data_IF_061219966325
#
_entry.id   IF_061219966325
#
_cell.length_a   1.000
_cell.length_b   1.000
_cell.length_c   1.000
_cell.angle_alpha   90.00
_cell.angle_beta   90.00
_cell.angle_gamma   90.00
#
_symmetry.space_group_name_H-M   'P 1'
#
loop_
_entity.id
_entity.type
_entity.pdbx_description
1 polymer ?
#
# COMPACT_ATOMS: atom_id res chain seq x y z
N UNK A 1 -25.99 1.53 -40.57
CA UNK A 1 -26.27 0.12 -39.86
C UNK A 1 -26.02 0.45 -38.46
N UNK A 2 -26.61 -0.15 -36.94
CA UNK A 2 -26.18 0.37 -35.88
C UNK A 2 -25.32 -0.71 -35.43
N UNK A 3 -24.18 -0.28 -35.25
CA UNK A 3 -23.54 -0.81 -34.65
C UNK A 3 -23.31 -0.48 -32.27
N UNK A 4 -23.50 -1.92 -32.14
CA UNK A 4 -23.51 -1.78 -30.68
C UNK A 4 -21.76 -1.99 -29.91
N UNK A 5 -21.91 -0.37 -29.25
CA UNK A 5 -20.63 -0.41 -28.36
C UNK A 5 -20.52 -1.56 -27.30
N UNK A 6 -19.85 -2.36 -26.95
CA UNK A 6 -19.74 -3.85 -26.13
C UNK A 6 -18.70 -2.71 -25.11
N UNK A 7 -19.07 -2.84 -24.00
CA UNK A 7 -18.48 -2.12 -23.04
C UNK A 7 -17.57 -3.39 -22.27
N UNK A 8 -16.09 -3.35 -22.80
CA UNK A 8 -15.86 -4.48 -21.53
C UNK A 8 -15.27 -3.82 -20.15
N UNK A 9 -16.30 -3.86 -20.04
CA UNK A 9 -16.33 -4.14 -18.38
C UNK A 9 -17.14 -5.28 -18.05
N UNK A 10 -16.72 -6.12 -16.73
CA UNK A 10 -17.18 -7.01 -16.27
C UNK A 10 -16.55 -8.36 -17.17
N UNK A 11 -15.67 -9.06 -15.92
CA UNK A 11 -15.84 -10.62 -15.61
C UNK A 11 -15.35 -10.67 -14.08
N UNK A 12 -15.66 -9.73 -13.00
CA UNK A 12 -15.46 -10.66 -11.43
C UNK A 12 -16.74 -10.95 -11.17
N UNK A 13 -17.11 -12.19 -11.27
CA UNK A 13 -18.10 -12.95 -10.72
C UNK A 13 -18.37 -14.44 -10.38
N UNK A 14 -17.74 -14.07 -9.35
CA UNK A 14 -18.82 -15.24 -8.22
C UNK A 14 -18.20 -16.12 -7.52
N UNK A 15 -18.33 -15.02 -6.07
CA UNK A 15 -18.81 -15.81 -4.87
C UNK A 15 -20.02 -14.86 -4.41
N UNK A 16 -21.20 -15.21 -4.56
CA UNK A 16 -22.56 -14.56 -3.80
C UNK A 16 -23.36 -13.80 -4.75
N UNK A 17 -24.20 -14.27 -5.90
CA UNK A 17 -25.63 -13.84 -6.03
C UNK A 17 -26.10 -13.91 -5.04
N UNK A 18 -26.92 -13.31 -4.14
CA UNK A 18 -27.74 -12.82 -3.80
C UNK A 18 -28.07 -11.71 -2.38
N UNK A 19 -28.32 -10.08 -3.60
CA UNK A 19 -28.77 -8.92 -2.75
C UNK A 19 -27.82 -7.68 -2.60
N UNK A 20 -28.09 -6.89 -3.18
CA UNK A 20 -27.58 -5.35 -2.87
C UNK A 20 -26.85 -4.95 -4.75
N UNK A 21 -27.78 -4.08 -4.84
CA UNK A 21 -27.59 -3.17 -6.11
C UNK A 21 -25.80 -2.69 -5.96
N UNK A 22 -25.15 -2.36 -7.14
CA UNK A 22 -24.17 -1.02 -6.89
C UNK A 22 -24.23 -0.65 -5.71
N UNK A 23 -22.92 -0.81 -4.96
CA UNK A 23 -22.54 0.13 -3.53
C UNK A 23 -22.37 1.09 -4.14
N UNK A 24 -23.14 2.42 -3.68
CA UNK A 24 -22.73 4.03 -3.57
C UNK A 24 -21.54 4.39 -4.14
N UNK A 25 -20.68 3.86 -3.12
CA UNK A 25 -19.08 3.87 -4.18
C UNK A 25 -18.35 3.34 -5.25
N UNK A 26 -19.01 2.81 -5.55
CA UNK A 26 -18.63 2.00 -7.01
C UNK A 26 -19.04 3.28 -7.79
N UNK A 27 -20.66 3.53 -7.48
CA UNK A 27 -21.46 4.24 -9.05
C UNK A 27 -19.99 5.85 -8.76
N UNK A 28 -20.08 6.45 -7.53
CA UNK A 28 -19.26 7.73 -7.11
C UNK A 28 -17.69 7.42 -7.59
N UNK A 29 -16.80 6.27 -7.67
CA UNK A 29 -16.10 5.60 -7.90
C UNK A 29 -15.82 5.75 -9.61
N UNK A 30 -16.70 5.48 -10.38
CA UNK A 30 -17.00 4.75 -11.39
C UNK A 30 -16.92 6.84 -12.10
N UNK A 31 -18.13 7.49 -11.90
CA UNK A 31 -18.57 8.86 -11.91
C UNK A 31 -17.06 9.85 -12.15
N UNK A 32 -16.04 9.31 -11.12
CA UNK A 32 -15.12 10.18 -10.58
C UNK A 32 -14.12 10.04 -11.87
N UNK A 33 -13.97 8.65 -12.42
CA UNK A 33 -13.42 7.91 -13.63
C UNK A 33 -13.97 8.43 -15.09
N UNK A 34 -15.25 8.86 -15.09
CA UNK A 34 -15.61 9.52 -16.33
C UNK A 34 -15.27 10.92 -16.63
N UNK A 35 -15.09 11.15 -15.42
CA UNK A 35 -15.71 13.23 -15.38
C UNK A 35 -13.43 13.32 -15.88
N UNK A 36 -12.84 12.27 -15.75
CA UNK A 36 -11.70 12.21 -16.03
C UNK A 36 -10.89 10.88 -16.25
N UNK A 37 -10.96 10.76 -17.81
CA UNK A 37 -10.70 9.43 -17.48
C UNK A 37 -9.48 9.01 -18.40
N UNK A 38 -8.86 10.27 -18.18
CA UNK A 38 -7.22 10.33 -18.21
C UNK A 38 -6.22 9.26 -17.46
N UNK A 39 -5.07 8.75 -17.48
CA UNK A 39 -4.33 7.49 -16.47
C UNK A 39 -4.24 8.75 -14.89
N UNK A 40 -4.06 9.94 -15.33
CA UNK A 40 -3.83 10.19 -13.60
C UNK A 40 -4.85 10.49 -13.22
N UNK A 41 -6.12 10.93 -14.12
CA UNK A 41 -7.29 11.12 -13.49
C UNK A 41 -8.16 9.59 -13.07
N UNK A 42 -8.04 8.46 -13.54
CA UNK A 42 -8.50 7.22 -13.04
C UNK A 42 -7.39 7.04 -11.80
N UNK A 43 -6.17 6.82 -12.12
CA UNK A 43 -5.46 6.66 -10.62
C UNK A 43 -5.21 7.51 -9.30
N UNK A 44 -6.27 8.97 -9.66
CA UNK A 44 -6.18 9.29 -8.33
C UNK A 44 -7.59 9.33 -7.98
N UNK A 45 -8.82 8.84 -8.99
CA UNK A 45 -9.92 8.62 -8.43
C UNK A 45 -10.32 7.12 -7.71
N UNK A 46 -9.31 6.09 -8.16
CA UNK A 46 -8.64 4.76 -7.71
C UNK A 46 -8.23 4.87 -6.28
N UNK A 47 -7.32 6.27 -5.85
CA UNK A 47 -6.39 6.28 -4.58
C UNK A 47 -7.63 6.56 -3.91
N UNK A 48 -8.32 7.79 -4.10
CA UNK A 48 -9.69 8.40 -3.35
C UNK A 48 -10.76 7.21 -3.07
N UNK A 49 -10.77 6.68 -4.28
CA UNK A 49 -12.16 5.56 -4.08
C UNK A 49 -11.10 4.50 -2.29
N UNK A 50 -10.45 3.99 -2.74
CA UNK A 50 -9.47 3.37 -2.23
C UNK A 50 -9.67 3.89 -0.43
N UNK A 51 -9.49 5.30 -0.02
CA UNK A 51 -10.01 5.65 1.25
C UNK A 51 -11.12 5.79 1.42
N UNK A 52 -11.94 6.14 0.72
CA UNK A 52 -13.52 5.93 1.23
C UNK A 52 -13.92 4.36 1.65
N UNK A 53 -13.12 3.35 0.65
CA UNK A 53 -13.55 1.81 0.74
C UNK A 53 -13.00 1.76 2.46
N UNK A 54 -11.62 2.07 2.22
CA UNK A 54 -11.77 1.96 3.66
C UNK A 54 -11.96 2.45 4.83
N UNK A 55 -12.65 3.65 5.02
CA UNK A 55 -14.04 4.20 6.12
C UNK A 55 -14.75 3.48 5.83
N UNK A 56 -15.18 3.25 5.06
CA UNK A 56 -16.60 1.95 4.97
C UNK A 56 -15.85 0.96 5.62
N UNK A 57 -15.04 -0.05 5.18
CA UNK A 57 -14.71 -0.75 5.94
C UNK A 57 -14.46 -0.72 7.56
N UNK A 58 -14.07 0.31 7.79
CA UNK A 58 -13.85 0.88 9.44
C UNK A 58 -15.41 1.07 9.75
N UNK A 59 -16.74 1.42 8.96
CA UNK A 59 -18.43 1.37 9.70
C UNK A 59 -18.48 -0.15 9.50
N UNK A 60 -18.42 -0.69 8.42
CA UNK A 60 -18.65 -2.42 8.35
C UNK A 60 -18.03 -2.99 9.70
N UNK A 61 -16.71 -3.04 9.58
CA UNK A 61 -16.32 -3.55 11.12
C UNK A 61 -16.75 -3.04 12.51
N UNK A 62 -17.16 -2.00 12.74
CA UNK A 62 -17.72 -1.50 13.83
C UNK A 62 -19.44 -2.31 14.26
N UNK A 63 -19.94 -2.09 12.73
CA UNK A 63 -21.02 -2.49 12.84
C UNK A 63 -21.36 -4.05 13.23
N UNK A 64 -20.75 -4.72 12.45
CA UNK A 64 -20.58 -6.29 12.70
C UNK A 64 -19.93 -6.62 14.14
N UNK A 65 -18.90 -5.84 14.53
CA UNK A 65 -18.73 -6.18 16.05
C UNK A 65 -19.83 -5.75 17.32
N UNK A 66 -20.82 -4.97 16.63
CA UNK A 66 -21.81 -4.80 17.26
C UNK A 66 -22.81 -5.67 17.49
N UNK A 67 -22.66 -6.58 16.21
CA UNK A 67 -23.67 -7.42 15.96
C UNK A 67 -23.32 -8.57 16.59
N UNK A 68 -22.38 -8.72 16.74
CA UNK A 68 -21.67 -10.37 17.30
C UNK A 68 -21.93 -10.78 18.50
N UNK A 69 -22.10 -11.40 19.21
CA UNK A 69 -21.71 -12.17 20.45
C UNK A 69 -20.24 -12.21 20.70
N UNK A 70 -19.37 -12.18 22.28
CA UNK A 70 -18.34 -12.18 22.39
C UNK A 70 -17.33 -13.48 21.78
N UNK A 71 -17.67 -14.53 21.77
CA UNK A 71 -16.78 -15.45 20.65
C UNK A 71 -16.14 -14.92 19.40
N UNK A 72 -17.98 -14.53 18.74
CA UNK A 72 -17.56 -13.90 17.62
C UNK A 72 -16.65 -12.78 17.60
N UNK A 73 -16.96 -11.97 18.41
CA UNK A 73 -15.90 -10.53 17.99
C UNK A 73 -14.77 -10.79 18.32
N UNK A 74 -14.55 -11.44 19.34
CA UNK A 74 -12.71 -12.46 19.47
C UNK A 74 -11.85 -12.82 18.26
N UNK A 75 -13.19 -13.81 17.45
CA UNK A 75 -12.70 -14.41 16.10
C UNK A 75 -12.40 -13.23 15.42
N UNK A 76 -13.11 -12.58 14.73
CA UNK A 76 -13.36 -11.43 13.69
C UNK A 76 -12.38 -10.48 13.94
N UNK A 77 -12.07 -9.86 15.17
CA UNK A 77 -10.94 -8.75 15.90
C UNK A 77 -9.49 -9.77 15.07
N UNK A 78 -9.47 -11.16 15.53
CA UNK A 78 -8.66 -12.23 15.50
C UNK A 78 -8.13 -11.68 13.54
N UNK A 79 -9.29 -12.18 12.52
CA UNK A 79 -9.17 -12.46 11.51
C UNK A 79 -9.09 -10.82 11.04
N UNK A 80 -9.17 -9.88 11.64
CA UNK A 80 -8.72 -8.61 10.83
C UNK A 80 -8.14 -8.09 10.89
N UNK A 81 -7.08 -8.09 12.11
CA UNK A 81 -5.93 -8.42 12.72
C UNK A 81 -4.76 -8.94 11.63
N UNK A 82 -5.46 -10.24 11.19
CA UNK A 82 -4.37 -10.91 9.94
C UNK A 82 -4.81 -10.54 8.16
N UNK A 83 -5.72 -9.73 8.18
CA UNK A 83 -5.96 -9.02 7.12
C UNK A 83 -4.91 -8.01 6.60
N UNK A 84 -4.62 -7.76 8.19
CA UNK A 84 -3.95 -5.53 7.67
C UNK A 84 -2.19 -6.36 6.99
N UNK A 85 -1.51 -7.53 7.71
CA UNK A 85 -0.37 -7.54 7.18
C UNK A 85 -0.43 -8.61 5.66
N UNK A 86 -1.66 -8.77 5.45
CA UNK A 86 -1.78 -9.61 3.72
C UNK A 86 -2.28 -8.71 3.17
N UNK A 87 -3.17 -7.39 3.66
CA UNK A 87 -3.13 -6.35 2.63
C UNK A 87 -1.79 -5.37 2.36
N UNK A 88 -1.19 -5.37 3.00
CA UNK A 88 0.29 -4.44 2.78
C UNK A 88 1.09 -5.41 2.11
N UNK A 89 1.41 -6.90 1.75
CA UNK A 89 1.87 -7.39 1.19
C UNK A 89 1.24 -8.17 -0.07
N UNK A 90 0.04 -7.67 -0.35
CA UNK A 90 -0.53 -8.07 -1.29
C UNK A 90 -0.77 -6.57 -2.40
N UNK A 91 -0.40 -5.57 -1.53
CA UNK A 91 -0.22 -4.47 -2.23
C UNK A 91 1.16 -4.21 -2.85
N UNK A 92 1.78 -4.82 -2.00
CA UNK A 92 3.64 -5.55 -2.56
C UNK A 92 3.80 -6.29 -3.64
N UNK A 93 2.95 -7.35 -4.07
CA UNK A 93 2.72 -8.47 -4.61
C UNK A 93 2.71 -7.66 -6.11
N UNK A 94 1.39 -7.22 -5.80
CA UNK A 94 0.60 -6.05 -7.05
C UNK A 94 1.19 -5.54 -7.52
N UNK A 95 1.33 -4.03 -7.02
CA UNK A 95 3.11 -3.07 -7.57
C UNK A 95 3.87 -4.28 -8.05
N UNK A 96 4.90 -5.48 -7.79
CA UNK A 96 5.70 -6.17 -8.13
C UNK A 96 5.17 -6.37 -9.91
N UNK A 97 4.07 -7.16 -9.67
CA UNK A 97 3.46 -8.03 -11.20
C UNK A 97 3.28 -6.69 -11.57
N UNK A 98 2.27 -5.49 -11.86
CA UNK A 98 2.24 -4.22 -12.94
C UNK A 98 3.12 -3.55 -12.64
N UNK A 99 4.41 -3.38 -12.11
CA UNK A 99 5.31 -2.63 -12.27
C UNK A 99 6.01 -3.06 -13.13
N UNK A 100 6.42 -4.68 -13.07
CA UNK A 100 7.03 -5.60 -13.85
C UNK A 100 6.69 -5.56 -15.55
N UNK A 101 5.03 -5.36 -15.62
CA UNK A 101 4.76 -5.30 -17.01
C UNK A 101 4.80 -3.76 -17.40
N UNK A 102 4.73 -2.78 -16.65
CA UNK A 102 4.92 -1.19 -17.22
C UNK A 102 6.08 -1.37 -17.53
N UNK A 103 7.29 -1.48 -16.89
CA UNK A 103 8.68 -1.94 -17.56
C UNK A 103 8.74 -2.54 -18.72
N UNK A 104 7.75 -3.28 -19.04
CA UNK A 104 8.04 -4.37 -20.51
C UNK A 104 8.12 -3.76 -21.24
N UNK A 105 8.51 -4.18 -22.79
CA UNK A 105 8.88 -3.30 -23.89
C UNK A 105 7.55 -2.94 -24.62
N UNK A 106 6.29 -3.49 -24.19
CA UNK A 106 5.02 -3.19 -24.71
C UNK A 106 4.39 -2.61 -23.67
N UNK A 107 4.76 -2.59 -21.96
CA UNK A 107 4.45 -1.68 -21.37
C UNK A 107 4.30 -0.60 -21.58
N UNK A 108 3.11 0.35 -20.73
CA UNK A 108 2.81 1.57 -20.65
C UNK A 108 2.16 2.28 -19.27
N UNK A 109 1.57 3.40 -19.48
CA UNK A 109 1.20 3.80 -18.13
C UNK A 109 -0.77 3.02 -17.81
N UNK A 110 -1.36 2.66 -18.70
CA UNK A 110 -2.52 1.74 -18.43
C UNK A 110 -2.24 0.58 -17.19
N UNK A 111 -1.14 0.00 -17.18
CA UNK A 111 -0.92 -1.02 -15.69
C UNK A 111 -0.30 -0.03 -14.62
N UNK A 112 -0.41 1.16 -14.55
CA UNK A 112 -0.29 1.61 -13.32
C UNK A 112 -1.81 2.27 -12.79
N UNK A 113 -2.40 2.25 -14.13
CA UNK A 113 -4.35 2.26 -13.32
C UNK A 113 -4.89 0.99 -13.01
N UNK A 114 -4.51 -0.06 -13.80
CA UNK A 114 -4.74 -1.40 -12.88
C UNK A 114 -3.96 -1.93 -11.78
N UNK A 115 -2.98 -1.39 -11.57
CA UNK A 115 -2.29 -1.00 -10.01
C UNK A 115 -3.24 -0.90 -9.08
N UNK A 116 -3.44 0.36 -9.27
CA UNK A 116 -4.54 1.62 -8.25
C UNK A 116 -6.02 0.63 -8.10
N UNK A 117 -6.63 0.43 -9.19
CA UNK A 117 -7.82 -0.31 -8.48
C UNK A 117 -7.64 -1.78 -8.11
N UNK A 118 -6.71 -2.46 -8.54
CA UNK A 118 -6.36 -3.83 -7.95
C UNK A 118 -6.28 -3.88 -6.87
N UNK A 119 -5.40 -2.39 -5.78
CA UNK A 119 -5.39 -2.34 -4.74
C UNK A 119 -6.94 -2.27 -4.23
N UNK A 120 -7.34 -0.97 -4.66
CA UNK A 120 -8.85 -0.30 -4.28
C UNK A 120 -9.69 -1.59 -3.92
N UNK A 121 -9.33 -2.42 -4.64
CA UNK A 121 -10.16 -3.81 -5.26
C UNK A 121 -9.95 -4.82 -3.91
N UNK A 122 -8.71 -4.64 -3.29
CA UNK A 122 -8.43 -5.70 -1.77
C UNK A 122 -9.38 -4.80 -0.38
N UNK A 123 -9.23 -3.58 -0.50
CA UNK A 123 -9.78 -2.99 0.42
C UNK A 123 -11.49 -3.26 0.40
N UNK A 124 -11.88 -2.97 -0.92
CA UNK A 124 -13.27 -2.42 -1.31
C UNK A 124 -13.81 -4.40 -1.13
N UNK A 125 -13.06 -5.36 -1.54
CA UNK A 125 -13.61 -7.11 -1.36
C UNK A 125 -13.33 -7.16 0.03
N UNK A 126 -12.84 -6.56 0.67
CA UNK A 126 -13.06 -6.65 2.48
C UNK A 126 -14.05 -5.97 3.43
N UNK A 127 -14.43 -4.63 2.32
CA UNK A 127 -15.37 -4.19 3.14
C UNK A 127 -16.76 -4.76 3.12
N UNK A 128 -16.89 -5.11 1.49
CA UNK A 128 -17.87 -6.32 1.30
C UNK A 128 -18.51 -7.39 1.90
N UNK A 129 -17.21 -8.01 2.13
CA UNK A 129 -17.55 -9.38 3.04
C UNK A 129 -18.27 -8.94 4.24
N UNK A 130 -17.82 -7.57 4.62
CA UNK A 130 -17.99 -7.14 6.37
C UNK A 130 -19.59 -7.05 6.34
N UNK A 131 -19.76 -6.39 5.29
CA UNK A 131 -20.85 -5.88 4.89
C UNK A 131 -22.22 -6.85 5.08
N UNK A 132 -21.56 -8.20 4.22
CA UNK A 132 -22.63 -8.94 3.92
C UNK A 132 -22.86 -9.58 4.95
N UNK A 133 -21.75 -10.26 6.17
CA UNK A 133 -22.16 -10.53 7.19
C UNK A 133 -23.01 -9.85 8.43
N UNK A 134 -22.78 -8.73 8.37
CA UNK A 134 -23.64 -7.59 8.66
C UNK A 134 -24.99 -7.40 8.24
N UNK A 135 -25.51 -7.83 7.13
CA UNK A 135 -26.36 -7.70 6.60
C UNK A 135 -27.52 -9.20 6.80
N UNK A 136 -26.36 -9.98 7.03
CA UNK A 136 -26.77 -11.59 6.98
C UNK A 136 -27.02 -11.76 8.77
N UNK A 137 -26.44 -10.88 9.92
CA UNK A 137 -26.82 -10.83 11.06
C UNK A 137 -28.00 -10.24 11.19
N UNK A 138 -28.40 -9.41 10.61
CA UNK A 138 -29.87 -8.17 10.81
C UNK A 138 -31.01 -9.60 9.79
N UNK A 139 -30.84 -9.60 9.15
CA UNK A 139 -31.75 -11.06 8.73
C UNK A 139 -32.17 -12.04 9.97
N UNK A 140 -31.38 -12.09 10.54
CA UNK A 140 -31.64 -13.43 12.20
C UNK A 140 -30.51 -14.08 12.12
N UNK A 141 -30.44 -15.52 12.67
CA UNK A 141 -29.45 -16.19 12.90
C UNK A 141 -28.97 -16.41 11.73
N UNK A 142 -27.57 -16.34 11.47
CA UNK A 142 -26.44 -16.47 10.23
C UNK A 142 -26.88 -18.38 10.24
N UNK A 143 -27.08 -18.73 8.27
CA UNK A 143 -26.59 -19.72 8.37
C UNK A 143 -25.80 -20.23 7.14
N UNK A 144 -25.14 -21.23 7.39
CA UNK A 144 -23.86 -21.27 5.70
C UNK A 144 -24.70 -21.76 5.39
N UNK A 145 -25.30 -21.25 3.88
CA UNK A 145 -25.83 -21.68 2.65
C UNK A 145 -24.96 -23.14 1.40
N UNK A 146 -25.37 -24.45 1.67
CA UNK A 146 -24.64 -25.58 1.19
C UNK A 146 -23.93 -26.80 1.84
N UNK A 147 -23.85 -27.87 1.22
CA UNK A 147 -23.56 -28.93 1.81
C UNK A 147 -21.47 -29.15 1.80
N UNK A 148 -21.47 -29.59 2.94
CA UNK A 148 -19.85 -29.77 2.85
C UNK A 148 -19.84 -31.35 3.27
N UNK A 149 -18.57 -31.81 2.64
CA UNK A 149 -18.25 -33.39 3.19
C UNK A 149 -18.18 -33.48 4.70
N UNK A 150 -17.87 -34.50 5.02
CA UNK A 150 -17.78 -34.78 6.82
C UNK A 150 -16.27 -34.92 7.03
N UNK A 151 -15.63 -35.15 6.17
CA UNK A 151 -14.08 -35.31 5.96
C UNK A 151 -13.72 -34.91 4.93
N UNK A 152 -12.13 -34.72 5.26
CA UNK A 152 -10.93 -34.11 3.98
C UNK A 152 -11.25 -35.17 2.65
N UNK A 153 -11.11 -34.29 1.50
CA UNK A 153 -11.18 -34.55 -0.01
C UNK A 153 -10.41 -34.34 -0.02
N UNK A 154 -9.81 -34.83 -1.40
CA UNK A 154 -8.83 -34.75 -2.75
C UNK A 154 -9.27 -33.37 -2.81
N UNK A 155 -10.28 -32.80 -3.23
CA UNK A 155 -10.18 -31.57 -3.64
C UNK A 155 -9.84 -30.26 -2.93
N UNK A 156 -9.77 -30.44 -1.63
CA UNK A 156 -9.27 -29.53 -0.57
C UNK A 156 -8.41 -29.36 -0.45
N UNK A 157 -7.30 -30.58 -0.53
CA UNK A 157 -5.61 -30.96 -0.75
C UNK A 157 -5.60 -30.35 -2.11
N UNK A 158 -5.80 -30.82 -3.23
CA UNK A 158 -5.80 -30.04 -4.44
C UNK A 158 -5.78 -28.30 -4.41
N UNK A 159 -6.75 -27.85 -3.42
CA UNK A 159 -7.24 -26.17 -3.75
C UNK A 159 -6.00 -25.77 -2.89
N UNK A 160 -5.44 -26.47 -1.69
CA UNK A 160 -4.51 -26.29 -1.11
C UNK A 160 -2.98 -26.27 -1.68
N UNK A 161 -2.60 -27.19 -2.66
CA UNK A 161 -1.85 -26.97 -3.59
C UNK A 161 -1.78 -25.98 -4.90
N UNK A 162 -3.08 -25.91 -5.48
CA UNK A 162 -2.71 -25.01 -6.35
C UNK A 162 -2.47 -23.80 -5.84
N UNK A 163 -2.81 -22.91 -5.14
CA UNK A 163 -2.47 -21.47 -4.50
C UNK A 163 -1.13 -21.65 -4.23
N UNK A 164 -0.15 -22.83 -3.58
CA UNK A 164 0.98 -22.76 -3.20
C UNK A 164 1.76 -22.82 -4.86
N UNK A 165 1.63 -23.09 -5.82
CA UNK A 165 1.87 -23.65 -7.00
C UNK A 165 1.52 -22.46 -7.57
N UNK A 166 0.34 -21.88 -7.65
CA UNK A 166 0.33 -20.39 -8.50
C UNK A 166 1.44 -19.44 -7.85
N UNK A 167 1.49 -19.12 -6.52
CA UNK A 167 2.10 -18.44 -5.79
C UNK A 167 3.85 -18.16 -6.28
N UNK A 168 4.07 -19.91 -6.56
CA UNK A 168 5.68 -20.14 -6.82
C UNK A 168 5.72 -19.55 -8.30
N UNK A 169 4.77 -19.50 -8.99
CA UNK A 169 5.02 -19.78 -10.40
C UNK A 169 4.85 -18.12 -10.65
N UNK A 170 4.09 -17.42 -10.19
CA UNK A 170 3.86 -16.28 -9.90
C UNK A 170 5.35 -15.09 -9.60
N UNK A 171 5.64 -15.91 -8.60
CA UNK A 171 7.03 -15.44 -8.06
C UNK A 171 8.13 -15.51 -8.62
N UNK A 172 8.02 -16.65 -9.52
CA UNK A 172 9.28 -17.19 -10.47
C UNK A 172 9.10 -16.35 -11.54
N UNK A 173 8.27 -15.91 -11.94
CA UNK A 173 8.16 -15.11 -13.94
C UNK A 173 8.34 -13.49 -13.23
N UNK A 174 7.95 -13.47 -11.75
CA UNK A 174 8.51 -11.71 -11.47
C UNK A 174 9.95 -11.57 -11.47
N UNK A 175 10.51 -12.72 -11.04
CA UNK A 175 12.01 -12.81 -10.54
C UNK A 175 12.65 -13.18 -9.16
N UNK A 176 14.06 -12.92 -9.45
CA UNK A 176 14.44 -13.22 -7.53
C UNK A 176 13.74 -12.69 -6.57
N UNK A 177 13.62 -11.35 -6.19
CA UNK A 177 12.87 -10.30 -5.65
C UNK A 177 11.25 -10.55 -5.06
N UNK A 178 10.81 -11.07 -6.80
CA UNK A 178 9.01 -11.68 -6.55
C UNK A 178 9.06 -12.75 -6.09
N UNK A 179 10.16 -13.80 -5.86
CA UNK A 179 10.16 -15.10 -5.23
C UNK A 179 9.61 -14.64 -3.53
N UNK A 180 10.64 -13.78 -3.07
CA UNK A 180 10.97 -13.41 -1.27
C UNK A 180 9.64 -12.41 -1.36
N UNK A 181 8.95 -11.87 -2.15
CA UNK A 181 7.97 -11.36 -2.17
C UNK A 181 6.36 -11.95 -2.33
N UNK A 182 6.58 -13.16 -3.07
CA UNK A 182 5.01 -14.30 -3.29
C UNK A 182 5.01 -14.81 -2.39
N UNK A 183 6.16 -15.32 -1.40
CA UNK A 183 6.31 -15.78 -0.57
C UNK A 183 6.10 -15.67 1.09
N UNK A 184 5.94 -14.43 1.12
CA UNK A 184 5.96 -13.37 2.02
C UNK A 184 4.24 -13.07 2.21
N UNK A 185 3.93 -12.78 0.80
CA UNK A 185 2.29 -12.56 0.86
C UNK A 185 1.41 -14.10 0.81
N UNK A 186 2.44 -14.79 0.69
CA UNK A 186 1.87 -16.56 0.66
C UNK A 186 1.47 -16.56 2.12
N UNK A 187 2.67 -16.94 2.83
CA UNK A 187 2.12 -16.92 4.03
C UNK A 187 1.39 -15.73 5.12
N UNK A 188 1.22 -15.14 4.82
CA UNK A 188 0.21 -13.45 5.39
C UNK A 188 -0.99 -13.60 5.05
N UNK A 189 -1.30 -14.49 3.89
CA UNK A 189 -2.08 -14.62 3.37
C UNK A 189 -2.95 -16.12 3.93
N UNK A 190 -1.96 -16.94 4.13
CA UNK A 190 -2.78 -18.58 4.92
C UNK A 190 -3.16 -18.12 6.38
N UNK A 191 -2.60 -16.85 6.95
CA UNK A 191 -2.54 -17.10 8.61
C UNK A 191 -4.16 -16.26 8.28
N UNK A 192 -4.27 -15.06 7.25
CA UNK A 192 -5.39 -14.31 6.89
C UNK A 192 -6.71 -15.06 7.02
N UNK A 193 -6.55 -15.72 6.13
CA UNK A 193 -7.39 -17.21 5.29
C UNK A 193 -7.65 -18.00 6.82
N UNK A 194 -6.77 -18.58 7.47
CA UNK A 194 -7.06 -19.40 8.60
C UNK A 194 -8.19 -18.74 9.96
N UNK A 195 -7.49 -17.64 10.05
CA UNK A 195 -8.05 -16.68 11.16
C UNK A 195 -9.18 -16.33 10.64
N UNK A 196 -9.59 -16.02 9.33
CA UNK A 196 -11.05 -15.32 8.98
C UNK A 196 -11.56 -17.29 8.87
N UNK A 197 -11.54 -18.10 8.21
CA UNK A 197 -12.20 -19.42 8.51
C UNK A 197 -12.41 -19.51 10.00
N UNK A 198 -11.59 -19.15 11.07
CA UNK A 198 -12.01 -19.80 12.25
C UNK A 198 -13.49 -18.84 12.36
N UNK A 199 -13.50 -17.18 12.35
CA UNK A 199 -13.93 -16.44 12.22
C UNK A 199 -15.55 -16.75 11.70
N UNK A 200 -15.49 -17.22 10.85
CA UNK A 200 -16.78 -18.11 9.88
C UNK A 200 -17.41 -19.53 10.60
N UNK A 201 -16.52 -20.35 11.18
CA UNK A 201 -16.98 -21.31 11.74
C UNK A 201 -17.57 -20.65 13.24
N UNK A 202 -17.51 -19.71 13.73
CA UNK A 202 -17.67 -18.85 14.70
C UNK A 202 -19.07 -18.37 14.56
N UNK A 203 -19.37 -17.82 13.52
CA UNK A 203 -20.52 -17.21 12.64
C UNK A 203 -21.37 -17.61 12.21
N UNK A 204 -21.32 -19.26 11.94
CA UNK A 204 -22.47 -20.17 11.51
C UNK A 204 -22.56 -21.11 12.55
N UNK A 205 -21.68 -21.06 13.59
CA UNK A 205 -21.76 -21.73 14.79
C UNK A 205 -21.84 -23.40 14.33
N UNK A 206 -20.49 -23.42 13.68
CA UNK A 206 -19.85 -24.51 13.06
C UNK A 206 -18.52 -24.68 13.94
N UNK A 207 -17.92 -24.24 15.01
CA UNK A 207 -17.06 -24.31 15.41
C UNK A 207 -16.85 -26.09 16.06
N UNK A 208 -17.74 -27.10 16.35
CA UNK A 208 -17.46 -28.57 16.21
C UNK A 208 -17.41 -29.22 15.47
N UNK A 209 -17.80 -28.70 14.33
CA UNK A 209 -17.44 -29.26 13.17
C UNK A 209 -16.65 -28.96 12.05
N UNK A 210 -15.34 -30.58 12.65
CA UNK A 210 -13.81 -30.02 11.97
C UNK A 210 -13.81 -30.05 10.42
N UNK A 211 -15.22 -30.64 9.76
CA UNK A 211 -14.98 -30.44 8.40
C UNK A 211 -15.38 -29.16 8.04
N UNK A 212 -15.68 -28.41 8.66
CA UNK A 212 -16.60 -26.58 8.12
C UNK A 212 -15.22 -25.83 7.78
N UNK A 213 -14.18 -25.82 8.68
CA UNK A 213 -13.03 -25.12 8.55
C UNK A 213 -12.33 -25.51 6.91
N UNK A 214 -12.14 -27.03 6.70
CA UNK A 214 -11.73 -27.35 5.77
C UNK A 214 -12.12 -27.32 4.28
N UNK A 215 -13.35 -27.59 3.78
CA UNK A 215 -14.23 -26.67 3.40
C UNK A 215 -14.19 -25.08 3.03
N UNK A 216 -14.00 -24.29 4.03
CA UNK A 216 -14.19 -22.93 3.61
C UNK A 216 -12.81 -22.66 3.63
N UNK A 217 -11.99 -22.85 3.81
CA UNK A 217 -10.32 -23.03 3.58
C UNK A 217 -10.28 -23.44 1.68
N UNK A 218 -11.19 -24.50 1.51
CA UNK A 218 -11.24 -24.95 -0.03
C UNK A 218 -11.69 -23.66 -0.67
N UNK A 219 -13.12 -22.97 -0.40
CA UNK A 219 -13.55 -22.12 -1.00
C UNK A 219 -12.69 -21.17 -1.11
N UNK A 220 -11.82 -20.54 -0.51
CA UNK A 220 -11.23 -19.05 -0.32
C UNK A 220 -9.48 -19.70 -0.93
N UNK A 221 -9.14 -20.77 -0.80
CA UNK A 221 -8.00 -21.22 -1.58
C UNK A 221 -8.19 -21.22 -3.07
N UNK A 222 -9.82 -21.49 -3.32
CA UNK A 222 -10.48 -21.66 -4.99
C UNK A 222 -10.09 -20.17 -5.44
N UNK A 223 -10.81 -19.05 -4.54
CA UNK A 223 -10.84 -17.83 -4.96
C UNK A 223 -9.38 -17.31 -5.39
N UNK A 224 -8.61 -17.56 -4.43
CA UNK A 224 -7.23 -17.00 -4.23
C UNK A 224 -6.16 -17.38 -5.26
N UNK A 225 -6.76 -18.73 -5.90
CA UNK A 225 -5.88 -19.61 -7.34
C UNK A 225 -6.23 -18.07 -8.20
N UNK A 226 -7.81 -18.23 -8.93
CA UNK A 226 -8.23 -17.28 -9.65
C UNK A 226 -7.69 -16.13 -9.77
N UNK A 227 -7.80 -15.30 -8.61
CA UNK A 227 -6.14 -14.15 -8.15
C UNK A 227 -5.19 -13.83 -8.87
N UNK A 228 -4.24 -15.06 -8.36
CA UNK A 228 -2.91 -15.14 -8.59
C UNK A 228 -2.80 -15.71 -9.97
N UNK A 229 -3.94 -16.49 -10.74
CA UNK A 229 -3.94 -16.88 -12.62
C UNK A 229 -3.97 -15.55 -13.04
N UNK A 230 -4.63 -14.88 -12.37
CA UNK A 230 -5.22 -13.24 -13.64
C UNK A 230 -3.94 -12.41 -13.54
N UNK A 231 -3.52 -12.75 -11.99
CA UNK A 231 -2.09 -11.98 -12.23
C UNK A 231 -1.26 -12.39 -12.68
N UNK A 232 -1.05 -13.90 -12.94
CA UNK A 232 0.06 -14.30 -13.90
C UNK A 232 -0.53 -14.58 -15.54
N UNK A 233 -1.25 -14.29 -15.57
CA UNK A 233 -2.47 -13.99 -17.13
C UNK A 233 -1.57 -12.51 -17.64
N UNK A 234 -1.75 -11.61 -16.82
CA UNK A 234 -1.22 -10.32 -17.01
C UNK A 234 -0.03 -10.08 -17.15
N UNK A 235 0.84 -10.54 -16.94
CA UNK A 235 2.64 -10.64 -16.56
C UNK A 235 2.98 -11.81 -17.70
N UNK A 236 1.67 -12.56 -18.50
CA UNK A 236 2.30 -12.93 -19.75
C UNK A 236 1.83 -12.73 -20.90
N UNK A 237 0.98 -11.80 -20.97
CA UNK A 237 0.31 -11.01 -22.41
C UNK A 237 0.89 -10.31 -22.69
N UNK A 238 2.19 -9.80 -21.84
CA UNK A 238 2.43 -8.32 -21.95
C UNK A 238 2.05 -6.94 -22.46
N UNK A 239 0.49 -7.08 -22.33
CA UNK A 239 -0.30 -6.18 -22.58
C UNK A 239 -1.33 -6.55 -22.92
N UNK A 240 -2.83 -6.34 -22.92
CA UNK A 240 -3.75 -6.40 -23.09
C UNK A 240 -3.51 -6.16 -25.03
N UNK A 241 -4.35 -7.07 -25.66
CA UNK A 241 -4.26 -6.69 -27.12
C UNK A 241 -5.90 -5.67 -27.09
N UNK A 242 -5.10 -4.79 -27.93
CA UNK A 242 -6.23 -3.71 -28.01
C UNK A 242 -7.19 -4.30 -28.94
N UNK A 243 -8.18 -4.31 -29.03
CA UNK A 243 -9.28 -4.87 -30.28
C UNK A 243 -9.20 -3.05 -31.12
N UNK A 244 -8.77 -3.23 -32.42
CA UNK A 244 -8.71 -1.79 -33.47
C UNK A 244 -10.13 -1.34 -32.89
N UNK A 245 -10.17 0.14 -31.91
CA UNK A 245 -11.28 0.82 -32.47
C UNK A 245 -10.54 2.37 -33.14
N UNK A 246 -10.97 2.67 -34.15
CA UNK A 246 -11.02 3.46 -35.26
C UNK A 246 -9.68 4.33 -34.55
N UNK A 247 -8.64 5.21 -34.77
CA UNK A 247 -8.03 6.32 -34.62
C UNK A 247 -8.70 7.30 -35.24
N UNK A 248 -9.37 7.81 -34.64
CA UNK A 248 -9.44 9.44 -34.91
C UNK A 248 -8.09 10.04 -35.34
N UNK A 249 -7.61 10.37 -36.91
CA UNK A 249 -6.91 11.21 -36.81
C UNK A 249 -6.86 12.74 -36.94
N UNK A 250 -6.52 13.41 -35.46
CA UNK A 250 -6.03 14.35 -35.24
C UNK A 250 -4.57 14.45 -35.30
N UNK A 251 -4.24 14.91 -36.21
CA UNK A 251 -2.90 15.04 -36.65
C UNK A 251 -2.51 16.20 -35.20
N UNK A 252 -2.36 16.62 -34.40
CA UNK A 252 -2.00 17.82 -33.47
C UNK A 252 -0.25 17.12 -33.53
N UNK A 253 0.32 18.09 -34.59
CA UNK A 253 1.86 17.81 -34.74
C UNK A 253 2.11 17.92 -32.87
N UNK A 254 2.91 17.01 -32.55
CA UNK A 254 3.85 17.36 -30.88
C UNK A 254 4.79 17.34 -31.44
N UNK A 255 5.01 18.81 -31.01
CA UNK A 255 6.14 20.24 -30.55
C UNK A 255 7.10 18.87 -29.95
N UNK A 256 8.37 19.06 -30.60
CA UNK A 256 9.61 18.50 -30.40
C UNK A 256 9.80 18.66 -28.64
N UNK A 257 9.57 17.41 -27.83
CA UNK A 257 10.24 18.37 -26.62
C UNK A 257 11.57 18.80 -26.82
N UNK A 258 11.88 19.86 -26.46
CA UNK A 258 13.17 20.29 -26.18
C UNK A 258 13.77 20.03 -25.24
N UNK A 259 15.24 19.38 -25.13
CA UNK A 259 15.74 19.03 -23.61
C UNK A 259 16.01 20.02 -22.91
N UNK A 260 15.77 19.58 -21.65
CA UNK A 260 15.77 20.39 -20.61
C UNK A 260 17.05 21.61 -20.25
N UNK A 261 17.35 22.66 -20.79
CA UNK A 261 17.99 23.34 -20.89
C UNK A 261 18.60 23.90 -19.11
N UNK A 262 17.77 23.72 -18.34
CA UNK A 262 18.73 24.10 -16.83
C UNK A 262 19.50 23.41 -16.39
N UNK A 263 20.00 23.78 -15.32
CA UNK A 263 21.09 23.24 -14.47
C UNK A 263 20.43 22.26 -13.34
N UNK A 264 21.27 21.11 -13.50
CA UNK A 264 20.66 19.69 -12.60
C UNK A 264 21.79 19.67 -11.74
N UNK A 265 22.42 20.38 -11.45
CA UNK A 265 23.66 20.14 -10.36
C UNK A 265 22.48 20.15 -8.93
N UNK A 266 22.80 20.04 -8.27
CA UNK A 266 21.87 19.35 -6.51
C UNK A 266 22.36 20.64 -5.53
N UNK A 267 21.56 21.54 -5.83
CA UNK A 267 21.55 22.50 -4.61
C UNK A 267 21.59 21.33 -3.01
N UNK A 268 23.16 22.09 -2.79
CA UNK A 268 23.47 21.80 -1.22
C UNK A 268 23.52 22.66 -0.44
N UNK A 269 23.04 23.56 0.15
CA UNK A 269 23.10 24.45 1.48
C UNK A 269 24.44 24.23 2.74
N UNK A 270 25.23 24.96 2.74
CA UNK A 270 25.68 24.68 3.93
C UNK A 270 25.01 25.35 5.48
N UNK A 271 23.75 25.66 5.34
CA UNK A 271 23.45 26.20 6.33
C UNK A 271 21.80 26.77 5.80
N UNK A 272 20.73 26.33 6.36
CA UNK A 272 18.96 26.68 6.14
C UNK A 272 18.26 26.87 7.86
N UNK A 273 17.19 27.41 7.34
CA UNK A 273 16.12 27.37 8.25
C UNK A 273 15.50 26.26 7.90
N UNK A 274 14.37 25.42 8.65
CA UNK A 274 13.54 24.29 8.32
C UNK A 274 12.16 24.61 9.69
N UNK A 275 11.39 23.82 8.58
CA UNK A 275 9.89 23.92 9.21
C UNK A 275 9.48 22.38 8.99
N UNK A 276 9.66 21.37 9.38
CA UNK A 276 9.27 19.96 9.75
C UNK A 276 9.56 19.09 10.86
N UNK A 277 8.64 18.34 10.96
CA UNK A 277 9.06 17.42 11.89
C UNK A 277 9.92 15.81 11.74
N UNK A 278 10.44 15.30 12.04
CA UNK A 278 11.21 14.38 12.35
C UNK A 278 11.45 13.40 13.09
N UNK A 279 11.77 12.54 13.14
CA UNK A 279 12.35 11.22 14.72
C UNK A 279 13.41 10.83 14.40
N UNK A 280 14.32 10.04 16.40
CA UNK A 280 15.26 10.56 15.95
C UNK A 280 15.60 8.14 15.46
N UNK A 281 16.17 8.40 14.79
CA UNK A 281 16.71 6.83 14.45
C UNK A 281 18.10 6.26 14.82
N UNK A 282 18.94 6.76 15.66
CA UNK A 282 19.37 6.49 16.62
C UNK A 282 19.82 4.53 16.91
N UNK A 283 20.52 4.39 15.81
CA UNK A 283 20.28 2.48 16.60
C UNK A 283 21.29 2.47 18.20
N UNK A 284 21.66 3.61 19.13
CA UNK A 284 22.47 3.31 20.21
C UNK A 284 21.43 3.00 21.00
N UNK A 285 21.25 1.91 22.24
CA UNK A 285 20.65 1.53 22.74
C UNK A 285 20.60 2.77 24.51
N UNK A 286 21.81 3.69 24.15
CA UNK A 286 22.37 4.48 24.80
C UNK A 286 21.15 6.00 25.01
N UNK A 287 20.55 5.73 23.87
CA UNK A 287 19.94 7.24 23.10
C UNK A 287 20.66 8.23 22.22
N UNK A 288 20.17 9.24 21.68
CA UNK A 288 20.91 10.02 20.53
C UNK A 288 21.10 11.44 21.32
N UNK A 289 22.56 11.84 21.33
CA UNK A 289 23.14 13.05 21.92
C UNK A 289 22.40 14.36 21.23
N UNK A 290 21.79 15.40 22.29
CA UNK A 290 21.35 16.37 21.48
C UNK A 290 22.53 17.88 22.37
N UNK A 291 22.96 18.40 21.27
CA UNK A 291 24.39 19.48 22.09
C UNK A 291 23.71 21.07 21.95
N UNK A 292 24.60 21.63 22.69
CA UNK A 292 24.99 22.95 22.51
C UNK A 292 25.28 24.00 21.06
N UNK A 293 25.70 23.39 20.44
CA UNK A 293 26.61 23.68 19.31
C UNK A 293 26.31 22.55 18.30
N UNK A 294 26.63 22.73 17.17
CA UNK A 294 27.25 21.50 16.26
C UNK A 294 28.58 20.67 16.70
N UNK A 295 28.77 19.93 17.30
CA UNK A 295 29.92 19.14 17.76
C UNK A 295 29.90 19.53 19.32
N UNK A 296 29.33 20.35 19.77
CA UNK A 296 29.69 21.06 21.41
C UNK A 296 29.17 20.03 22.33
N UNK A 297 29.07 20.81 23.45
CA UNK A 297 28.57 19.79 24.69
C UNK A 297 27.19 18.95 25.02
N UNK A 298 26.98 18.10 25.21
CA UNK A 298 26.04 17.24 25.33
C UNK A 298 25.04 18.07 26.56
N UNK A 299 24.27 18.29 26.28
CA UNK A 299 22.65 19.08 26.97
C UNK A 299 21.03 18.20 27.11
N UNK A 300 21.25 17.30 26.70
CA UNK A 300 20.12 16.34 26.39
C UNK A 300 20.92 15.24 26.00
N UNK A 301 20.57 13.78 26.23
CA UNK A 301 19.89 12.37 25.87
C UNK A 301 18.66 12.19 25.30
N UNK A 302 18.30 11.99 23.75
CA UNK A 302 17.17 11.27 23.69
C UNK A 302 17.06 9.79 23.83
N UNK A 303 16.44 8.97 24.85
CA UNK A 303 16.07 8.05 25.43
C UNK A 303 15.73 7.30 23.74
N UNK A 304 16.61 6.07 23.68
CA UNK A 304 16.01 5.00 23.00
C UNK A 304 14.98 4.17 23.28
N UNK A 305 14.09 4.70 22.61
CA UNK A 305 12.46 4.00 23.12
C UNK A 305 11.47 4.28 21.67
N UNK A 306 12.00 3.35 20.75
CA UNK A 306 11.53 2.82 19.35
C UNK A 306 9.91 2.44 19.77
N UNK A 307 10.00 2.87 20.74
CA UNK A 307 8.05 1.80 21.11
C UNK A 307 7.25 3.53 21.47
N UNK A 308 7.82 4.79 21.48
CA UNK A 308 6.97 5.85 22.23
C UNK A 308 7.40 7.16 21.10
N UNK A 309 6.67 7.08 20.01
CA UNK A 309 7.11 8.21 19.37
C UNK A 309 7.01 10.00 19.78
N UNK A 310 6.09 10.13 21.01
CA UNK A 310 6.02 11.35 21.67
C UNK A 310 7.58 11.89 21.70
N UNK A 311 8.44 10.66 22.47
CA UNK A 311 9.62 10.68 22.98
C UNK A 311 10.95 11.17 22.33
N UNK A 312 10.04 10.55 20.39
CA UNK A 312 11.56 10.58 19.88
C UNK A 312 11.06 11.37 18.49
N UNK A 313 10.23 12.07 18.86
CA UNK A 313 9.58 13.19 17.58
C UNK A 313 10.68 14.57 17.86
N UNK A 314 11.02 14.82 16.94
CA UNK A 314 11.40 16.40 16.69
C UNK A 314 11.22 17.66 15.81
N UNK A 315 11.21 19.05 16.30
CA UNK A 315 10.61 19.81 15.22
C UNK A 315 12.47 20.03 14.25
N UNK A 316 12.56 20.11 13.56
CA UNK A 316 13.86 20.92 12.62
C UNK A 316 13.35 21.98 12.15
N UNK A 317 14.54 23.04 12.99
CA UNK A 317 14.22 24.65 13.28
C UNK A 317 15.28 24.97 12.02
N UNK A 318 16.37 24.35 11.41
CA UNK A 318 17.66 24.56 10.87
C UNK A 318 18.79 23.62 10.98
N UNK A 319 19.65 23.59 9.92
CA UNK A 319 21.08 22.60 10.05
C UNK A 319 22.15 23.44 9.70
N UNK A 320 22.91 22.84 10.04
CA UNK A 320 24.41 23.62 9.59
C UNK A 320 25.81 22.64 9.17
N UNK A 321 25.78 22.43 8.32
CA UNK A 321 26.64 21.21 8.00
C UNK A 321 25.77 20.11 7.97
N UNK A 322 26.57 19.06 8.84
CA UNK A 322 25.98 17.41 9.15
C UNK A 322 24.78 17.48 10.14
N UNK A 323 24.74 18.84 10.86
CA UNK A 323 24.15 18.99 12.31
C UNK A 323 22.29 19.21 11.88
N UNK A 324 21.50 18.92 12.61
CA UNK A 324 20.31 19.80 12.36
C UNK A 324 20.01 20.44 13.69
N UNK A 325 19.39 21.43 13.69
CA UNK A 325 18.93 22.20 15.08
C UNK A 325 17.33 21.88 15.12
N UNK A 326 17.74 21.31 16.99
CA UNK A 326 16.04 20.95 16.74
C UNK A 326 15.12 21.33 18.07
N UNK A 327 13.65 21.74 17.78
CA UNK A 327 12.97 21.83 18.90
C UNK A 327 12.41 20.52 19.66
N UNK A 328 13.07 19.90 20.96
CA UNK A 328 12.18 18.63 21.41
C UNK A 328 11.09 19.01 22.14
N UNK A 329 10.11 18.04 22.67
CA UNK A 329 9.00 18.26 22.61
C UNK A 329 8.54 18.86 24.86
N UNK A 330 9.84 18.81 25.21
CA UNK A 330 9.84 19.80 26.35
C UNK A 330 10.11 20.99 26.32
N UNK A 331 10.63 22.03 24.82
CA UNK A 331 11.01 22.46 24.57
C UNK A 331 12.06 23.44 24.26
N UNK A 332 13.19 22.52 24.74
CA UNK A 332 14.70 22.74 24.63
C UNK A 332 15.02 22.49 23.00
N UNK A 333 16.14 23.71 22.86
CA UNK A 333 16.63 23.85 21.41
C UNK A 333 17.72 23.58 21.54
N UNK A 334 18.25 22.61 20.62
CA UNK A 334 19.87 21.79 20.53
C UNK A 334 20.25 21.38 19.04
N UNK A 335 21.41 20.79 18.89
CA UNK A 335 21.47 20.28 17.88
C UNK A 335 22.02 18.63 17.70
N UNK A 336 21.28 17.85 16.79
CA UNK A 336 21.68 16.57 16.71
C UNK A 336 22.53 16.37 15.37
N UNK A 337 23.02 15.41 15.24
CA UNK A 337 23.77 14.86 14.06
C UNK A 337 22.85 13.80 12.72
N UNK A 338 22.73 14.73 11.80
CA UNK A 338 21.64 14.56 10.90
C UNK A 338 21.69 13.17 10.48
N UNK A 339 22.36 12.32 10.53
CA UNK A 339 22.23 10.99 9.80
C UNK A 339 21.78 9.81 10.92
N UNK A 340 21.16 10.79 12.46
CA UNK A 340 20.18 9.82 13.46
C UNK A 340 19.01 10.91 13.68
N UNK A 341 18.64 11.49 12.72
CA UNK A 341 17.23 12.18 12.35
C UNK A 341 16.93 11.10 10.92
N UNK A 342 15.85 10.94 11.11
CA UNK A 342 14.95 10.28 9.81
C UNK A 342 13.20 10.53 9.71
N UNK A 343 12.93 10.82 8.25
CA UNK A 343 11.66 10.57 8.26
C UNK A 343 11.18 9.05 7.65
N UNK A 344 10.30 8.78 7.27
CA UNK A 344 9.55 7.61 6.51
C UNK A 344 8.76 8.26 5.44
N UNK A 345 8.96 7.46 4.49
CA UNK A 345 8.43 7.98 3.28
C UNK A 345 6.64 7.82 3.19
N UNK A 346 5.99 8.82 2.68
CA UNK A 346 4.46 8.62 2.46
C UNK A 346 4.17 8.50 1.42
N UNK A 347 4.91 6.70 0.78
CA UNK A 347 4.42 5.96 -0.21
C UNK A 347 3.19 5.36 0.05
N UNK A 348 2.18 5.68 0.66
CA UNK A 348 1.40 4.77 1.40
C UNK A 348 0.11 4.44 0.32
N UNK A 349 -0.18 5.29 -1.24
CA UNK A 349 -0.61 4.52 -2.15
C UNK A 349 0.39 3.80 -3.09
N UNK A 350 0.06 2.77 -3.34
CA UNK A 350 1.05 1.65 -4.32
C UNK A 350 1.54 2.49 -5.78
N UNK A 351 2.49 2.07 -6.25
CA UNK A 351 3.24 2.83 -6.92
C UNK A 351 3.53 4.44 -6.56
N UNK A 352 3.37 4.92 -5.48
CA UNK A 352 3.99 5.88 -5.53
C UNK A 352 5.68 5.47 -5.19
N UNK A 353 6.03 6.72 -5.87
CA UNK A 353 7.73 7.19 -5.21
C UNK A 353 7.47 8.73 -4.41
N UNK A 354 8.85 8.62 -3.99
CA UNK A 354 9.19 9.54 -3.25
C UNK A 354 10.34 10.19 -4.41
N UNK A 355 9.52 10.96 -5.63
CA UNK A 355 11.10 11.73 -6.32
C UNK A 355 11.73 13.05 -5.56
N UNK A 356 12.98 12.59 -5.21
CA UNK A 356 13.97 13.32 -4.60
C UNK A 356 13.88 14.36 -6.19
N UNK A 357 14.07 15.42 -5.62
CA UNK A 357 14.48 16.72 -6.39
C UNK A 357 16.25 17.31 -6.29
N UNK A 358 16.46 18.09 -7.39
CA UNK A 358 17.88 18.47 -7.49
C UNK A 358 17.93 19.96 -6.55
N UNK A 359 16.73 20.63 -6.20
CA UNK A 359 16.24 22.06 -5.29
C UNK A 359 14.86 21.90 -4.74
N UNK A 360 14.67 22.48 -3.56
CA UNK A 360 13.24 22.04 -2.95
C UNK A 360 12.25 22.94 -3.76
N UNK A 361 11.84 22.45 -4.55
CA UNK A 361 10.84 22.76 -5.80
C UNK A 361 10.33 21.65 -6.60
N UNK A 362 8.91 21.60 -6.35
CA UNK A 362 8.45 20.20 -7.64
C UNK A 362 8.51 20.41 -8.84
N UNK A 363 8.62 21.31 -9.53
CA UNK A 363 9.56 21.59 -10.54
C UNK A 363 10.61 20.96 -11.23
N UNK A 364 11.62 21.10 -9.99
CA UNK A 364 13.15 21.13 -9.98
C UNK A 364 12.98 19.43 -10.84
N UNK A 365 14.38 18.95 -11.56
CA UNK A 365 14.36 17.66 -11.93
C UNK A 365 14.96 16.68 -10.98
N UNK A 366 14.44 15.99 -11.43
CA UNK A 366 14.54 14.22 -10.26
C UNK A 366 16.18 13.86 -10.36
N UNK A 367 16.53 13.85 -8.81
CA UNK A 367 17.79 13.05 -8.75
C UNK A 367 17.95 11.77 -8.51
N UNK A 368 16.68 11.42 -8.53
CA UNK A 368 16.13 9.63 -8.43
C UNK A 368 15.05 9.50 -7.73
N UNK A 369 14.30 8.31 -7.65
CA UNK A 369 13.17 8.12 -7.10
C UNK A 369 13.50 6.91 -6.36
N UNK A 370 12.62 6.79 -5.02
CA UNK A 370 12.17 5.95 -4.14
C UNK A 370 10.86 5.28 -3.82
N UNK A 371 11.76 3.92 -3.74
CA UNK A 371 9.89 3.52 -3.53
C UNK A 371 9.57 2.48 -2.49
N UNK A 372 8.49 2.31 -2.02
CA UNK A 372 7.93 2.08 -0.63
C UNK A 372 8.14 3.18 0.33
N UNK A 373 7.70 2.58 1.80
CA UNK A 373 7.61 3.54 2.59
C UNK A 373 8.95 3.69 3.42
N UNK A 374 10.20 3.39 2.74
CA UNK A 374 11.63 3.33 3.07
C UNK A 374 11.78 4.92 4.42
N UNK A 375 12.93 4.30 5.36
CA UNK A 375 13.22 5.41 5.89
C UNK A 375 14.53 6.17 5.37
N UNK A 376 14.66 7.79 5.43
CA UNK A 376 15.34 8.23 4.70
C UNK A 376 16.04 9.25 5.73
N UNK A 377 17.69 9.65 5.97
CA UNK A 377 18.16 10.24 7.09
C UNK A 377 18.13 11.97 6.48
N UNK A 378 17.52 12.55 7.42
CA UNK A 378 17.77 14.12 7.03
C UNK A 378 19.19 14.72 7.30
N UNK A 379 19.22 15.10 6.20
CA UNK A 379 20.74 16.09 6.28
C UNK A 379 20.82 17.49 5.85
N UNK A 380 19.90 18.16 5.89
CA UNK A 380 19.23 19.21 6.07
C UNK A 380 18.16 19.95 5.78
N UNK A 381 17.87 21.17 4.89
CA UNK A 381 16.28 21.30 4.72
C UNK A 381 16.23 22.95 4.59
N UNK A 382 15.11 23.65 3.82
CA UNK A 382 14.53 24.81 3.49
C UNK A 382 13.08 24.72 3.33
N UNK A 383 12.63 25.75 4.50
CA UNK A 383 11.30 25.85 4.35
C UNK A 383 10.74 24.56 4.71
N UNK A 384 9.71 23.78 4.31
CA UNK A 384 9.44 22.26 4.27
C UNK A 384 10.05 21.42 3.78
N UNK A 385 11.00 21.66 3.45
CA UNK A 385 11.73 20.91 2.24
C UNK A 385 12.54 20.07 2.98
N UNK A 386 12.78 18.79 2.75
CA UNK A 386 14.02 18.49 3.74
C UNK A 386 14.99 17.69 2.78
N UNK A 387 16.11 18.23 3.04
CA UNK A 387 17.03 17.54 2.05
C UNK A 387 17.49 15.89 2.10
N UNK A 388 17.31 15.23 1.84
CA UNK A 388 17.82 13.71 2.73
C UNK A 388 18.53 12.51 1.82
N UNK A 389 19.30 11.83 2.55
CA UNK A 389 20.03 10.99 2.11
C UNK A 389 19.37 9.56 2.13
N UNK A 390 18.85 9.03 0.95
CA UNK A 390 18.87 7.20 1.23
C UNK A 390 19.88 6.38 0.54
N UNK A 391 19.67 5.21 1.58
CA UNK A 391 20.76 4.18 1.73
C UNK A 391 20.33 2.86 1.31
N UNK A 392 19.95 2.85 0.00
CA UNK A 392 19.50 1.57 -0.59
C UNK A 392 20.08 0.51 -0.46
N UNK A 393 19.44 -0.77 0.04
CA UNK A 393 20.02 -1.81 0.64
C UNK A 393 20.93 -2.70 -0.11
N UNK A 394 21.35 -2.27 -1.29
CA UNK A 394 22.10 -3.01 -2.85
C UNK A 394 23.39 -1.66 -2.51
N UNK A 395 23.58 -1.04 -1.12
CA UNK A 395 24.71 -0.15 -1.12
C UNK A 395 25.03 1.46 -2.07
N UNK A 396 23.57 1.86 -2.65
CA UNK A 396 23.57 2.58 -3.53
C UNK A 396 22.94 4.02 -2.83
N UNK A 397 23.66 5.01 -2.87
CA UNK A 397 23.29 6.23 -1.71
C UNK A 397 22.56 7.48 -2.85
N UNK A 398 21.66 7.66 -2.52
CA UNK A 398 20.88 8.62 -2.98
C UNK A 398 20.47 9.89 -2.25
N UNK A 399 20.92 10.93 -2.82
CA UNK A 399 21.17 12.71 -2.49
C UNK A 399 19.77 13.26 -3.04
N UNK A 400 19.29 13.87 -2.71
CA UNK A 400 18.27 14.89 -2.90
C UNK A 400 17.28 15.92 -2.28
N UNK A 401 16.31 16.50 -2.54
CA UNK A 401 15.00 17.30 -2.01
C UNK A 401 13.76 16.41 -1.90
N UNK A 402 12.93 15.84 -0.82
CA UNK A 402 11.84 15.25 -0.49
C UNK A 402 11.06 16.27 -0.12
N UNK A 403 10.00 16.03 -1.03
CA UNK A 403 8.59 16.85 -0.84
C UNK A 403 8.00 16.81 0.40
N UNK A 404 7.76 18.40 1.24
CA UNK A 404 6.93 17.77 2.47
C UNK A 404 5.51 16.70 2.32
N UNK A 405 4.82 16.95 0.93
CA UNK A 405 3.42 16.47 1.23
C UNK A 405 4.23 14.44 1.01
N UNK A 406 5.60 14.29 1.21
CA UNK A 406 6.13 12.93 0.93
C UNK A 406 7.05 12.43 2.54
N UNK A 407 6.84 13.26 3.26
CA UNK A 407 7.38 13.47 4.50
C UNK A 407 6.54 12.69 5.75
N UNK A 408 7.07 11.88 6.27
CA UNK A 408 6.55 10.97 8.18
C UNK A 408 7.09 11.18 8.88
N UNK A 409 6.86 12.20 9.87
CA UNK A 409 7.65 12.24 11.18
C UNK A 409 7.10 11.49 12.10
N UNK A 410 6.08 10.34 11.89
CA UNK A 410 5.76 9.10 12.99
C UNK A 410 5.72 8.06 12.16
N UNK A 411 7.11 6.99 12.77
CA UNK A 411 7.57 5.76 12.14
C UNK A 411 6.22 4.41 12.58
N UNK A 412 5.22 5.16 13.34
CA UNK A 412 4.15 3.77 13.72
C UNK A 412 2.93 4.44 13.38
N UNK A 413 2.53 5.21 12.50
CA UNK A 413 1.30 5.22 11.22
C UNK A 413 1.71 6.50 10.37
N UNK A 414 0.50 6.20 9.82
CA UNK A 414 0.17 7.40 8.53
C UNK A 414 0.40 8.51 8.66
N UNK A 415 0.84 9.50 8.20
CA UNK A 415 1.16 11.10 8.50
C UNK A 415 -0.15 11.76 7.53
N UNK A 416 -1.31 12.46 7.78
CA UNK A 416 -2.39 13.04 6.95
C UNK A 416 -1.74 13.64 5.64
#
# INVERSE_FOLDING_TARGET
>A
MKFAVVPVLCLLLLCGAAWGGEHPLDVEIQECMDKDPSTHGTIKCAREGAKKWDTELNRAYKELMGLLPKQGQDALRTAQRAWIPWRDREFGLVGSVYGAIYNSLDGGTMWLVVNAIAEMEVVRGRTLELIAWSEEMKKGKPVFEGAYPEKQTDDQLAAAMRVKNASIRLGKRIGKEGEKAAAANLAAWEEFRNRNVLFMASFYGKQREKSFPLHARMLMNNDRVKRLEGLLEDLNQNGLEESSGQEETGQKDALPKEPFQGDRSLYLPAEGQCDFKAYIIDPDPEGANVRDAPGGKIIATLPHRPDDPALITVSVTGHKNKWLSVLLHDGRKGWVFGELVGVSLRNYAPGDVAALRTKPSSDAPATGDIFGDEEVSIIGGEGKWALVQYRHPKGHVLTGWLDPVKQCANPYSTCP
#
